data_IF_841872943843
#
_entry.id   IF_841872943843
#
_cell.length_a   1.000
_cell.length_b   1.000
_cell.length_c   1.000
_cell.angle_alpha   90.00
_cell.angle_beta   90.00
_cell.angle_gamma   90.00
#
_symmetry.space_group_name_H-M   'P 1'
#
loop_
_entity.id
_entity.type
_entity.pdbx_description
1 polymer ?
#
# COMPACT_ATOMS: atom_id res chain seq x y z
N UNK A 1 3.63 -8.16 -42.66
CA UNK A 1 3.03 -8.59 -43.37
C UNK A 1 3.58 -7.82 -44.36
N UNK A 2 4.75 -8.16 -45.04
CA UNK A 2 6.07 -8.34 -44.54
C UNK A 2 7.24 -8.35 -45.72
N UNK A 3 8.15 -8.07 -44.56
CA UNK A 3 9.34 -9.20 -44.52
C UNK A 3 10.43 -9.41 -45.82
N UNK A 4 11.89 -8.71 -45.54
CA UNK A 4 13.30 -9.64 -45.97
C UNK A 4 13.13 -9.30 -47.72
N UNK A 5 14.27 -8.97 -48.09
CA UNK A 5 14.92 -9.63 -49.25
C UNK A 5 16.64 -9.24 -48.87
N UNK A 6 17.13 -10.45 -49.19
CA UNK A 6 18.26 -11.07 -49.05
C UNK A 6 19.15 -10.34 -50.69
N UNK A 7 20.10 -10.94 -50.84
CA UNK A 7 21.22 -11.45 -50.33
C UNK A 7 23.07 -11.03 -51.06
N UNK A 8 24.05 -10.80 -50.39
CA UNK A 8 24.96 -10.47 -51.09
C UNK A 8 26.33 -11.11 -50.23
N UNK A 9 27.05 -12.07 -50.57
CA UNK A 9 27.66 -13.56 -49.98
C UNK A 9 29.18 -13.41 -50.86
N UNK A 10 30.29 -13.80 -50.28
CA UNK A 10 31.68 -14.38 -50.45
C UNK A 10 32.60 -14.38 -49.59
N UNK A 11 32.38 -15.39 -48.77
CA UNK A 11 33.21 -16.75 -48.00
C UNK A 11 34.79 -16.44 -48.39
N UNK A 12 35.63 -16.92 -47.49
CA UNK A 12 37.06 -18.21 -46.91
C UNK A 12 37.68 -17.43 -46.14
N UNK A 13 38.20 -18.65 -45.54
CA UNK A 13 38.75 -18.98 -44.17
C UNK A 13 40.09 -18.96 -43.82
N UNK A 14 40.76 -19.36 -42.79
CA UNK A 14 42.46 -19.91 -42.18
C UNK A 14 43.21 -18.84 -41.76
N UNK A 15 43.37 -18.84 -40.55
CA UNK A 15 44.42 -19.11 -39.38
C UNK A 15 45.89 -18.76 -39.92
N UNK A 16 46.45 -18.36 -38.69
CA UNK A 16 47.38 -18.28 -37.97
C UNK A 16 49.43 -18.64 -38.11
N UNK A 17 50.12 -17.57 -37.71
CA UNK A 17 51.35 -17.94 -37.31
C UNK A 17 52.87 -16.83 -37.64
N UNK A 18 53.59 -16.43 -37.06
CA UNK A 18 54.82 -16.79 -36.88
C UNK A 18 55.84 -15.37 -37.15
N UNK A 19 55.82 -14.50 -36.52
CA UNK A 19 57.53 -13.86 -36.19
C UNK A 19 57.86 -12.55 -36.72
N UNK A 20 58.86 -12.22 -35.88
CA UNK A 20 59.42 -10.96 -35.85
C UNK A 20 59.55 -9.91 -36.49
N UNK A 21 60.18 -8.85 -36.37
CA UNK A 21 61.38 -8.46 -35.11
C UNK A 21 60.96 -7.01 -34.81
N UNK A 22 61.66 -6.29 -33.78
CA UNK A 22 61.37 -4.95 -33.50
C UNK A 22 62.34 -4.24 -33.65
N UNK A 23 62.67 -2.89 -33.44
CA UNK A 23 63.05 -2.31 -32.25
C UNK A 23 61.99 -0.99 -31.48
N UNK A 24 62.37 -0.56 -30.38
CA UNK A 24 62.42 0.40 -29.63
C UNK A 24 63.49 0.26 -28.89
N UNK A 25 64.08 1.43 -28.39
CA UNK A 25 65.38 1.54 -27.77
C UNK A 25 65.89 1.52 -26.11
N UNK A 26 66.76 1.00 -25.87
CA UNK A 26 67.18 0.98 -24.61
C UNK A 26 67.77 2.23 -24.31
N UNK A 27 68.47 3.19 -22.65
CA UNK A 27 68.38 2.68 -21.51
C UNK A 27 68.87 3.77 -20.65
N UNK A 28 68.64 3.75 -19.61
CA UNK A 28 68.17 2.93 -18.34
C UNK A 28 67.55 3.97 -17.19
N UNK A 29 67.51 4.24 -16.25
CA UNK A 29 68.20 3.66 -14.48
C UNK A 29 66.99 2.93 -13.51
N UNK A 30 67.05 2.37 -12.43
CA UNK A 30 66.62 1.73 -11.64
C UNK A 30 66.31 3.19 -10.44
N UNK A 31 65.52 2.96 -10.14
CA UNK A 31 64.96 2.90 -8.69
C UNK A 31 63.62 2.23 -8.62
N UNK A 32 63.35 1.72 -7.30
CA UNK A 32 62.12 1.26 -6.39
C UNK A 32 60.98 1.01 -6.29
N UNK A 33 60.07 0.17 -6.91
CA UNK A 33 58.59 -0.02 -6.55
C UNK A 33 58.34 -0.31 -5.71
N UNK A 34 58.04 0.58 -4.96
CA UNK A 34 57.00 0.44 -3.08
C UNK A 34 56.00 1.58 -2.91
N UNK A 35 55.25 1.58 -4.21
CA UNK A 35 53.48 2.31 -3.78
C UNK A 35 53.17 1.55 -2.73
N UNK A 36 53.26 1.92 -1.74
CA UNK A 36 51.77 1.42 -0.34
C UNK A 36 50.48 2.05 -0.71
N UNK A 37 49.42 1.21 -0.79
CA UNK A 37 48.33 1.67 -0.76
C UNK A 37 47.93 2.05 0.81
N UNK A 38 47.22 3.21 1.28
CA UNK A 38 47.20 3.62 2.39
C UNK A 38 45.13 3.72 2.05
N UNK A 39 45.35 2.51 2.74
CA UNK A 39 43.74 2.06 3.42
C UNK A 39 43.42 2.85 4.30
N UNK A 40 42.67 3.92 4.48
CA UNK A 40 41.79 5.01 5.20
C UNK A 40 41.48 4.00 6.22
N UNK A 41 41.79 3.56 7.27
CA UNK A 41 41.08 2.16 8.46
C UNK A 41 40.44 4.02 9.10
N UNK A 42 38.64 4.08 8.47
CA UNK A 42 37.58 4.75 9.67
C UNK A 42 37.89 4.04 11.34
N UNK A 43 38.12 5.00 11.70
CA UNK A 43 38.37 4.91 13.55
C UNK A 43 36.70 4.42 13.78
N UNK A 44 36.98 3.20 14.92
CA UNK A 44 35.57 2.67 15.32
C UNK A 44 34.36 3.99 15.77
N UNK A 45 33.29 3.61 15.37
CA UNK A 45 32.32 4.54 16.29
C UNK A 45 32.49 4.72 17.90
N UNK A 46 32.63 5.71 18.17
CA UNK A 46 32.61 5.81 19.62
C UNK A 46 31.66 5.23 20.53
N UNK A 47 31.95 4.42 21.70
CA UNK A 47 31.28 3.58 22.59
C UNK A 47 29.46 4.10 22.92
N UNK A 48 29.59 6.12 22.57
CA UNK A 48 28.68 6.47 23.24
C UNK A 48 26.71 6.00 22.14
N UNK A 49 27.61 5.50 20.22
CA UNK A 49 26.51 5.60 19.61
C UNK A 49 26.37 3.91 20.01
N UNK A 50 27.01 3.23 20.46
CA UNK A 50 26.40 1.55 21.31
C UNK A 50 25.88 2.22 22.40
N UNK A 51 25.87 2.93 23.39
CA UNK A 51 24.75 3.16 24.32
C UNK A 51 23.37 3.14 24.15
N UNK A 52 22.33 2.87 23.95
CA UNK A 52 21.30 3.12 23.62
C UNK A 52 20.78 4.41 24.33
N UNK A 53 20.45 5.37 24.71
CA UNK A 53 19.94 5.99 26.31
C UNK A 53 19.18 5.26 27.02
N UNK A 54 18.48 5.29 28.20
CA UNK A 54 17.43 4.67 29.03
C UNK A 54 16.98 5.26 28.95
N UNK A 55 16.43 6.16 28.14
CA UNK A 55 14.95 6.98 27.53
C UNK A 55 14.35 6.60 26.58
N UNK A 56 15.05 5.38 25.96
CA UNK A 56 14.66 4.46 25.06
C UNK A 56 13.98 3.16 25.74
N UNK A 57 12.85 3.61 27.10
CA UNK A 57 12.14 2.53 27.20
C UNK A 57 11.01 2.75 26.42
N UNK A 58 10.66 1.25 25.92
CA UNK A 58 9.49 1.28 24.51
C UNK A 58 7.75 1.62 25.43
N UNK A 59 7.66 3.09 24.94
CA UNK A 59 6.68 3.56 25.16
C UNK A 59 5.66 3.32 23.59
N UNK A 60 5.27 1.87 23.76
CA UNK A 60 4.31 1.41 22.61
C UNK A 60 3.73 0.51 23.05
N UNK A 61 3.42 0.51 24.33
CA UNK A 61 2.22 -0.77 25.30
C UNK A 61 0.92 0.31 25.35
N UNK A 62 0.09 -0.65 24.77
CA UNK A 62 -1.21 0.55 24.59
C UNK A 62 -2.13 1.69 24.54
N UNK A 63 -0.93 2.42 23.84
CA UNK A 63 -1.11 4.25 23.34
C UNK A 63 -2.26 3.82 22.09
N UNK A 64 -2.37 2.70 21.49
CA UNK A 64 -3.23 3.00 20.17
C UNK A 64 -3.93 1.39 20.17
N UNK A 65 -4.58 1.40 21.69
CA UNK A 65 -5.55 0.19 21.33
C UNK A 65 -5.70 -1.01 20.52
N UNK A 66 -4.08 -1.49 21.09
CA UNK A 66 -3.68 -2.69 20.00
C UNK A 66 -3.52 -2.63 18.84
N UNK A 67 -3.46 -1.12 18.29
CA UNK A 67 -2.59 -1.09 16.72
C UNK A 67 -1.46 -1.22 16.99
N UNK A 68 -0.43 -2.42 16.94
CA UNK A 68 0.17 -2.57 16.03
C UNK A 68 0.78 -1.79 14.87
N UNK A 69 1.73 -1.07 14.69
CA UNK A 69 2.11 -0.93 13.36
C UNK A 69 3.11 -1.54 12.40
N UNK A 70 2.86 -1.93 11.12
CA UNK A 70 3.77 -2.38 10.47
C UNK A 70 4.73 -2.31 10.38
N UNK A 71 5.47 -1.02 10.27
CA UNK A 71 6.74 -0.53 10.61
C UNK A 71 7.20 0.10 11.66
N UNK A 72 8.33 0.11 12.29
CA UNK A 72 8.58 0.87 13.23
C UNK A 72 8.88 2.55 13.35
N UNK A 73 8.29 3.78 14.09
CA UNK A 73 8.58 4.78 13.84
C UNK A 73 9.88 4.92 13.78
N UNK A 74 11.01 5.59 12.35
CA UNK A 74 11.90 6.39 12.55
C UNK A 74 11.85 7.44 12.08
N UNK A 75 12.48 9.00 12.55
CA UNK A 75 12.74 9.67 12.37
C UNK A 75 12.95 10.54 10.79
N UNK A 76 11.72 11.43 10.65
CA UNK A 76 11.52 11.26 8.97
C UNK A 76 11.25 10.08 7.73
N UNK A 77 10.68 9.15 8.60
CA UNK A 77 9.60 8.41 7.94
C UNK A 77 7.94 8.54 8.19
N UNK A 78 7.01 8.65 7.10
CA UNK A 78 5.69 9.07 6.97
C UNK A 78 5.15 7.78 6.28
N UNK A 79 4.00 7.30 7.09
CA UNK A 79 3.17 6.23 6.18
C UNK A 79 1.97 6.60 5.22
N UNK A 80 2.57 5.94 4.24
CA UNK A 80 1.77 6.98 2.92
C UNK A 80 0.81 5.77 2.57
N UNK A 81 -0.71 6.38 2.24
CA UNK A 81 -1.67 5.53 1.83
C UNK A 81 -2.45 6.38 0.51
N UNK A 82 -2.87 5.84 -0.07
CA UNK A 82 -4.09 6.17 -1.73
C UNK A 82 -4.93 5.36 -1.47
N UNK A 83 -6.10 6.71 -1.24
CA UNK A 83 -7.57 5.48 -1.37
C UNK A 83 -8.65 6.48 -2.15
N UNK A 84 -9.92 5.88 -2.16
CA UNK A 84 -10.89 6.56 -2.41
C UNK A 84 -11.52 7.28 -1.29
N UNK A 85 -11.98 8.09 -0.49
CA UNK A 85 -12.72 8.14 0.34
C UNK A 85 -14.36 8.00 -0.25
N UNK A 86 -15.02 7.65 0.74
CA UNK A 86 -16.46 7.08 0.24
C UNK A 86 -17.39 7.63 1.46
N UNK A 87 -18.23 7.92 1.55
CA UNK A 87 -19.67 8.14 2.44
C UNK A 87 -21.03 7.37 2.58
N UNK A 88 -21.23 6.66 3.44
CA UNK A 88 -22.71 6.07 3.30
C UNK A 88 -23.97 7.21 3.31
N UNK A 89 -24.49 7.20 2.17
CA UNK A 89 -25.42 8.32 1.71
C UNK A 89 -26.60 7.86 2.55
N UNK A 90 -27.80 8.55 2.96
CA UNK A 90 -28.44 8.63 4.40
C UNK A 90 -29.69 7.54 3.60
N UNK A 91 -29.92 7.77 2.88
CA UNK A 91 -30.97 6.87 2.11
C UNK A 91 -30.81 5.55 2.09
N UNK A 92 -29.30 5.07 2.21
CA UNK A 92 -28.58 3.83 2.55
C UNK A 92 -28.61 3.26 4.18
N UNK A 93 -28.02 4.04 4.81
CA UNK A 93 -28.51 3.94 5.96
C UNK A 93 -29.03 3.00 6.71
N UNK A 94 -30.57 3.14 6.12
CA UNK A 94 -31.60 2.37 7.04
C UNK A 94 -31.67 0.48 6.38
N UNK A 95 -30.93 0.67 5.44
CA UNK A 95 -30.38 -0.88 4.98
C UNK A 95 -29.50 -1.37 5.46
N UNK A 96 -27.96 -0.08 5.75
CA UNK A 96 -26.74 -0.77 6.47
C UNK A 96 -26.75 -0.91 7.66
N UNK A 97 -27.41 -0.15 8.47
CA UNK A 97 -27.26 0.28 10.10
C UNK A 97 -27.91 -1.34 10.72
N UNK A 98 -29.08 -1.90 10.22
CA UNK A 98 -29.76 -2.80 11.00
C UNK A 98 -28.46 -4.53 10.85
N UNK A 99 -28.11 -4.26 9.98
CA UNK A 99 -26.57 -5.14 9.11
C UNK A 99 -25.96 -5.27 10.12
N UNK A 100 -25.18 -4.11 10.46
CA UNK A 100 -24.10 -3.76 11.42
C UNK A 100 -24.59 -3.86 12.55
N UNK A 101 -25.70 -3.63 13.18
CA UNK A 101 -26.09 -4.10 14.46
C UNK A 101 -25.65 -5.60 14.81
N UNK A 102 -26.75 -6.10 13.53
CA UNK A 102 -26.67 -7.47 13.26
C UNK A 102 -25.23 -8.19 13.61
N UNK A 103 -24.15 -7.79 12.80
CA UNK A 103 -23.05 -8.26 12.84
C UNK A 103 -21.85 -7.93 14.11
N UNK A 104 -22.69 -6.72 14.87
CA UNK A 104 -21.58 -6.65 16.21
C UNK A 104 -22.35 -7.34 17.21
N UNK A 105 -24.02 -7.57 17.48
CA UNK A 105 -24.62 -8.36 18.32
C UNK A 105 -24.12 -9.64 18.05
N UNK A 106 -23.69 -10.68 16.84
CA UNK A 106 -23.67 -11.48 16.66
C UNK A 106 -22.06 -11.83 17.01
N UNK A 107 -21.05 -11.26 16.80
CA UNK A 107 -20.50 -11.02 16.80
C UNK A 107 -19.18 -9.95 18.21
N UNK A 108 -19.29 -9.80 19.13
CA UNK A 108 -18.70 -9.28 20.20
C UNK A 108 -17.19 -8.74 20.10
N UNK A 109 -16.51 -9.83 19.63
CA UNK A 109 -14.83 -9.41 19.17
C UNK A 109 -14.85 -7.98 18.25
N UNK A 110 -16.66 -7.69 17.61
CA UNK A 110 -16.13 -6.34 16.59
C UNK A 110 -15.85 -5.25 17.25
N UNK A 111 -14.83 -4.41 16.89
CA UNK A 111 -14.93 -3.15 16.80
C UNK A 111 -15.12 -2.19 16.40
N UNK A 112 -15.81 -1.02 16.27
CA UNK A 112 -16.09 0.11 15.18
C UNK A 112 -14.68 0.91 14.40
N UNK A 113 -14.91 1.06 13.60
CA UNK A 113 -13.73 2.20 13.09
C UNK A 113 -13.71 3.70 13.61
N UNK A 114 -12.80 3.71 14.92
CA UNK A 114 -12.92 4.58 15.04
C UNK A 114 -11.79 6.13 14.86
N UNK A 115 -11.70 7.05 14.41
CA UNK A 115 -10.77 8.17 13.69
C UNK A 115 -9.45 7.83 14.72
N UNK A 116 -9.68 7.95 16.03
CA UNK A 116 -8.86 8.78 16.91
C UNK A 116 -8.28 7.43 18.20
N UNK A 117 -8.27 5.97 17.74
CA UNK A 117 -7.28 5.34 18.97
C UNK A 117 -7.63 5.31 20.26
N UNK A 118 -8.31 5.63 20.82
CA UNK A 118 -9.50 5.53 22.62
C UNK A 118 -9.83 4.32 22.24
N UNK A 119 -10.32 3.55 23.26
CA UNK A 119 -11.00 2.21 23.54
C UNK A 119 -12.24 3.06 24.02
N UNK A 120 -12.91 3.72 23.37
CA UNK A 120 -14.46 4.54 24.34
C UNK A 120 -15.34 3.04 23.96
N UNK A 121 -15.71 2.67 25.23
CA UNK A 121 -16.63 1.26 25.73
C UNK A 121 -18.03 2.08 24.14
N UNK A 122 -18.81 0.58 24.10
CA UNK A 122 -19.42 0.60 22.79
C UNK A 122 -20.92 1.36 23.30
N UNK A 123 -20.78 2.88 23.28
CA UNK A 123 -22.13 3.71 23.16
C UNK A 123 -22.94 3.96 22.23
N UNK A 124 -24.15 3.32 22.70
CA UNK A 124 -25.39 2.77 22.26
C UNK A 124 -25.92 3.91 20.90
N UNK A 125 -25.21 4.54 20.35
CA UNK A 125 -25.10 5.41 19.09
C UNK A 125 -24.53 4.53 18.17
N UNK A 126 -25.16 3.42 17.62
CA UNK A 126 -24.32 2.59 16.01
C UNK A 126 -24.88 3.87 14.91
N UNK A 127 -25.93 4.44 15.38
CA UNK A 127 -26.38 5.62 13.58
C UNK A 127 -25.46 6.65 13.63
N UNK A 128 -24.67 7.12 14.50
CA UNK A 128 -23.36 8.17 14.06
C UNK A 128 -21.94 7.77 13.68
N UNK A 129 -21.89 6.13 14.05
CA UNK A 129 -20.70 5.56 13.65
C UNK A 129 -21.05 5.45 11.99
N UNK A 130 -22.46 5.29 11.27
CA UNK A 130 -22.14 5.82 9.80
C UNK A 130 -22.35 6.63 9.33
N UNK A 131 -21.65 8.11 9.51
CA UNK A 131 -21.64 9.68 9.70
C UNK A 131 -19.98 9.60 9.26
N UNK A 132 -19.56 8.66 9.49
CA UNK A 132 -17.71 8.77 9.04
C UNK A 132 -17.59 8.58 7.46
N UNK A 133 -16.25 9.38 7.07
CA UNK A 133 -15.48 8.94 5.90
C UNK A 133 -14.91 7.31 5.91
N UNK A 134 -15.72 6.82 5.04
CA UNK A 134 -14.68 5.27 4.75
C UNK A 134 -13.86 5.29 4.12
N UNK A 135 -13.08 4.39 3.60
CA UNK A 135 -12.45 4.65 2.50
C UNK A 135 -12.20 3.42 1.62
N UNK A 136 -11.90 3.48 0.07
CA UNK A 136 -11.12 1.89 -0.39
C UNK A 136 -9.98 2.55 -0.89
N UNK A 137 -9.41 1.22 -0.63
CA UNK A 137 -7.77 1.33 -0.53
C UNK A 137 -7.61 0.86 -2.51
N UNK A 138 -6.52 1.96 -2.88
CA UNK A 138 -5.94 1.56 -3.79
C UNK A 138 -4.64 1.48 -3.86
N UNK A 139 -3.60 1.50 -2.57
CA UNK A 139 -2.31 1.23 -2.22
C UNK A 139 -2.25 0.37 -0.91
N UNK A 140 -1.38 0.18 -0.79
CA UNK A 140 -0.75 -0.65 0.87
C UNK A 140 -0.53 0.82 1.29
N UNK A 141 -0.57 0.55 2.48
CA UNK A 141 0.38 1.49 4.22
C UNK A 141 1.75 1.13 3.42
N UNK A 142 2.52 2.54 3.05
CA UNK A 142 3.84 2.06 2.60
C UNK A 142 4.90 3.27 3.37
N UNK A 143 6.13 2.77 4.08
CA UNK A 143 6.88 3.80 4.54
C UNK A 143 7.77 4.52 3.50
N UNK A 144 7.76 5.70 3.68
CA UNK A 144 7.71 7.05 2.76
C UNK A 144 8.92 8.24 3.71
N UNK A 145 10.16 8.18 2.60
CA UNK A 145 10.38 9.77 3.95
C UNK A 145 10.37 10.83 2.81
N UNK A 146 10.17 11.72 3.91
CA UNK A 146 9.15 13.63 3.94
C UNK A 146 9.94 13.97 2.43
N UNK A 147 11.09 13.86 1.52
CA UNK A 147 11.47 14.33 0.53
C UNK A 147 10.73 13.72 -0.75
N UNK A 148 10.07 12.17 -0.97
CA UNK A 148 9.83 11.39 -1.93
C UNK A 148 8.29 12.08 -1.83
N UNK A 149 7.31 12.58 -0.73
CA UNK A 149 6.21 12.69 -0.66
C UNK A 149 5.33 13.15 -2.21
N UNK A 150 5.88 14.71 -2.25
CA UNK A 150 6.24 15.66 -2.98
C UNK A 150 5.93 15.19 -4.26
N UNK A 151 6.99 14.62 -4.78
CA UNK A 151 7.06 13.87 -5.75
C UNK A 151 6.19 12.43 -6.16
N UNK A 152 5.76 11.67 -5.27
CA UNK A 152 4.84 10.82 -5.09
C UNK A 152 3.52 11.56 -5.53
N UNK A 153 3.06 12.63 -4.85
CA UNK A 153 1.74 13.33 -5.00
C UNK A 153 1.63 13.88 -6.52
N UNK A 154 2.73 14.72 -6.81
CA UNK A 154 3.00 15.32 -7.96
C UNK A 154 2.56 14.09 -9.72
N UNK A 155 3.25 12.59 -9.38
CA UNK A 155 3.51 11.96 -10.04
C UNK A 155 1.67 11.45 -10.07
N UNK A 156 1.38 11.14 -8.98
CA UNK A 156 0.06 10.78 -8.76
C UNK A 156 -1.22 11.70 -9.27
N UNK A 157 -1.00 12.76 -9.03
CA UNK A 157 -1.79 14.04 -9.70
C UNK A 157 -1.69 13.85 -11.58
N UNK A 158 -0.60 13.86 -12.26
CA UNK A 158 -0.53 13.55 -13.29
C UNK A 158 -0.57 12.35 -14.19
N UNK A 159 -0.79 11.15 -13.36
CA UNK A 159 -1.18 9.57 -13.49
C UNK A 159 -2.74 9.66 -13.90
N UNK A 160 -3.32 10.40 -12.66
CA UNK A 160 -5.04 10.20 -12.83
C UNK A 160 -5.58 11.27 -13.55
N UNK A 161 -4.87 12.41 -13.79
CA UNK A 161 -5.98 13.47 -14.35
C UNK A 161 -6.24 13.18 -15.79
N UNK A 162 -6.14 12.04 -16.28
CA UNK A 162 -6.95 12.11 -17.37
C UNK A 162 -8.29 10.61 -16.76
N UNK A 163 -8.54 10.43 -15.77
CA UNK A 163 -9.25 9.27 -14.93
C UNK A 163 -11.00 10.44 -15.07
N UNK A 164 -11.64 9.48 -15.95
CA UNK A 164 -13.10 9.64 -15.94
C UNK A 164 -13.91 9.75 -14.34
N UNK A 165 -15.09 10.52 -13.69
CA UNK A 165 -15.88 10.34 -12.74
C UNK A 165 -16.59 8.65 -13.08
N UNK A 166 -16.63 8.25 -12.44
CA UNK A 166 -17.82 6.92 -12.30
C UNK A 166 -18.27 6.69 -11.36
N UNK A 167 -19.29 5.22 -10.88
CA UNK A 167 -19.76 5.17 -9.83
C UNK A 167 -19.06 3.78 -9.35
N UNK A 168 -19.14 3.30 -7.97
CA UNK A 168 -18.71 2.22 -7.55
C UNK A 168 -20.10 1.64 -6.58
N UNK A 169 -20.50 0.76 -6.42
CA UNK A 169 -21.69 -0.03 -5.99
C UNK A 169 -21.13 -1.35 -4.63
N UNK A 170 -21.61 -0.93 -3.56
CA UNK A 170 -21.49 -1.84 -2.67
C UNK A 170 -22.91 -2.99 -2.24
N UNK A 171 -22.48 -4.02 -1.89
CA UNK A 171 -23.13 -5.52 -2.06
C UNK A 171 -23.07 -6.50 -1.46
N UNK A 172 -21.41 -7.02 -1.36
CA UNK A 172 -21.03 -8.17 -0.68
C UNK A 172 -20.04 -7.71 0.48
N UNK A 173 -21.53 -8.57 1.81
CA UNK A 173 -20.49 -9.05 2.96
C UNK A 173 -19.62 -9.44 2.76
N UNK A 174 -18.14 -9.25 3.10
CA UNK A 174 -17.24 -9.85 3.16
C UNK A 174 -16.07 -9.52 4.18
N UNK A 175 -15.09 -10.52 4.80
CA UNK A 175 -14.02 -10.56 5.40
C UNK A 175 -12.99 -10.89 4.90
N UNK A 176 -11.76 -9.49 5.33
CA UNK A 176 -10.47 -9.55 5.07
C UNK A 176 -9.50 -9.45 6.30
N UNK A 177 -8.08 -9.47 6.03
CA UNK A 177 -7.07 -9.73 6.86
C UNK A 177 -6.05 -8.82 6.61
N UNK A 178 -5.51 -8.54 7.64
CA UNK A 178 -3.75 -7.62 7.47
C UNK A 178 -3.28 -8.59 6.89
N UNK A 179 -1.96 -7.91 5.96
CA UNK A 179 -0.89 -9.30 5.62
C UNK A 179 -0.01 -10.14 6.92
N UNK A 180 -0.19 -9.40 8.02
CA UNK A 180 0.50 -9.71 8.72
C UNK A 180 -0.50 -10.75 10.00
N UNK A 181 -1.94 -10.88 9.72
CA UNK A 181 -2.63 -11.55 10.10
C UNK A 181 -2.85 -10.82 11.74
N UNK A 182 -2.45 -10.10 11.99
CA UNK A 182 -2.98 -9.40 13.48
C UNK A 182 -4.15 -8.64 13.42
N UNK A 183 -5.02 -8.53 12.68
CA UNK A 183 -6.46 -7.68 12.06
C UNK A 183 -7.20 -8.72 11.18
N UNK A 184 -8.40 -9.00 11.84
CA UNK A 184 -9.42 -9.20 10.69
C UNK A 184 -10.63 -7.91 10.60
N UNK A 185 -11.41 -7.59 9.49
CA UNK A 185 -12.10 -6.80 9.23
C UNK A 185 -13.26 -7.34 8.26
N UNK A 186 -14.49 -6.83 8.85
CA UNK A 186 -15.68 -7.24 8.31
C UNK A 186 -15.97 -5.60 7.47
N UNK A 187 -16.67 -5.89 6.21
CA UNK A 187 -15.89 -5.13 5.14
C UNK A 187 -17.48 -5.31 3.99
N UNK A 188 -17.78 -4.34 3.25
CA UNK A 188 -18.55 -4.12 1.96
C UNK A 188 -17.79 -4.29 0.78
N UNK A 189 -17.80 -5.11 -0.06
CA UNK A 189 -17.51 -5.34 -1.17
C UNK A 189 -17.70 -4.60 -2.01
N UNK A 190 -17.09 -3.86 -2.93
CA UNK A 190 -17.47 -3.26 -4.28
C UNK A 190 -17.78 -4.50 -5.33
N UNK A 191 -19.51 -4.18 -5.74
CA UNK A 191 -19.70 -5.29 -6.98
C UNK A 191 -19.32 -5.51 -8.10
N UNK A 192 -19.03 -6.50 -8.33
CA UNK A 192 -17.41 -7.18 -9.58
C UNK A 192 -17.70 -6.27 -11.11
N UNK A 193 -19.34 -6.23 -11.09
CA UNK A 193 -19.30 -4.86 -12.66
C UNK A 193 -18.60 -3.41 -12.41
N UNK A 194 -19.02 -2.61 -11.44
CA UNK A 194 -18.19 -1.32 -10.90
C UNK A 194 -17.11 -1.78 -10.52
N UNK A 195 -16.69 -2.32 -10.07
CA UNK A 195 -14.97 -2.75 -9.14
C UNK A 195 -14.09 -2.74 -10.34
N UNK A 196 -14.05 -2.77 -11.90
CA UNK A 196 -13.68 -2.73 -12.85
C UNK A 196 -12.67 -1.66 -13.04
N UNK A 197 -13.28 0.19 -12.82
CA UNK A 197 -12.71 0.74 -12.53
C UNK A 197 -11.47 1.43 -11.53
N UNK A 198 -11.93 0.82 -10.14
CA UNK A 198 -11.17 0.54 -9.54
C UNK A 198 -9.89 0.54 -9.72
N UNK A 199 -9.93 -0.93 -10.40
CA UNK A 199 -8.61 -2.19 -10.63
C UNK A 199 -7.81 -1.10 -11.81
N UNK A 200 -8.44 -0.24 -12.66
CA UNK A 200 -8.05 0.88 -12.91
C UNK A 200 -7.10 2.27 -12.54
N UNK A 201 -7.81 2.64 -11.34
CA UNK A 201 -6.64 2.97 -10.70
C UNK A 201 -5.95 2.48 -9.62
N UNK A 202 -6.14 1.32 -8.89
CA UNK A 202 -5.30 0.56 -8.58
C UNK A 202 -3.87 0.21 -9.44
N UNK A 203 -4.10 -0.02 -10.47
CA UNK A 203 -2.99 0.41 -11.84
C UNK A 203 -2.18 1.48 -12.25
N UNK A 204 -2.84 2.35 -12.10
CA UNK A 204 -2.41 4.00 -12.37
C UNK A 204 -1.69 4.16 -10.78
N UNK A 205 -2.10 4.02 -9.71
CA UNK A 205 -1.44 4.44 -8.01
C UNK A 205 -0.16 3.16 -8.44
N UNK A 206 -0.23 1.90 -8.96
CA UNK A 206 1.06 1.04 -8.96
C UNK A 206 1.94 1.31 -10.21
N UNK A 207 1.56 1.95 -10.95
CA UNK A 207 3.03 2.84 -11.85
C UNK A 207 3.45 3.72 -11.17
N UNK A 208 3.19 4.89 -9.96
CA UNK A 208 3.84 5.22 -9.76
C UNK A 208 4.26 4.78 -8.35
N UNK A 209 4.22 3.86 -7.80
CA UNK A 209 4.59 2.62 -6.69
C UNK A 209 5.87 2.45 -7.36
N UNK A 210 6.16 2.30 -8.02
CA UNK A 210 7.13 1.17 -8.92
C UNK A 210 7.99 2.28 -9.31
N UNK A 211 8.13 4.17 -9.94
CA UNK A 211 8.85 4.70 -10.23
C UNK A 211 9.54 5.21 -8.70
N UNK A 212 9.01 4.74 -7.64
CA UNK A 212 9.32 5.43 -6.22
C UNK A 212 9.75 4.16 -5.61
N UNK A 213 9.90 2.30 -6.11
CA UNK A 213 10.90 1.37 -5.66
C UNK A 213 9.69 0.82 -4.44
N UNK A 214 8.23 1.50 -4.69
CA UNK A 214 7.58 1.23 -3.55
C UNK A 214 7.14 -0.25 -3.78
N UNK A 215 6.02 -1.11 -2.74
CA UNK A 215 5.33 -2.45 -3.33
C UNK A 215 3.95 -1.88 -4.11
N UNK A 216 3.64 -2.58 -4.82
CA UNK A 216 2.31 -2.81 -5.33
C UNK A 216 1.43 -2.81 -4.52
N UNK A 217 0.08 -2.79 -5.08
CA UNK A 217 -0.97 -3.20 -4.25
C UNK A 217 -0.91 -5.14 -4.66
N UNK A 218 -2.32 -5.41 -4.28
CA UNK A 218 -2.75 -7.40 -4.03
C UNK A 218 -2.68 -7.60 -5.24
N UNK A 219 -2.20 -8.68 -6.00
CA UNK A 219 -2.52 -9.16 -7.51
C UNK A 219 -3.73 -9.21 -8.01
N UNK A 220 -4.76 -9.47 -7.39
CA UNK A 220 -5.93 -9.38 -7.27
C UNK A 220 -6.38 -8.50 -6.55
N UNK A 221 -6.23 -7.29 -6.83
CA UNK A 221 -7.23 -5.85 -6.21
C UNK A 221 -8.98 -6.74 -5.76
N UNK A 222 -9.73 -6.10 -4.45
CA UNK A 222 -10.65 -6.50 -4.04
C UNK A 222 -11.30 -5.28 -3.48
N UNK A 223 -11.89 -4.16 -4.25
CA UNK A 223 -12.21 -3.26 -3.83
C UNK A 223 -12.92 -3.06 -2.79
N UNK A 224 -13.30 -2.70 -1.33
CA UNK A 224 -13.75 -2.63 -0.31
C UNK A 224 -13.68 -1.50 0.21
N UNK A 225 -14.80 -1.07 1.45
CA UNK A 225 -15.08 -0.67 2.78
C UNK A 225 -14.86 -1.50 3.75
N UNK A 226 -13.83 -1.23 4.60
CA UNK A 226 -14.23 -1.72 5.88
C UNK A 226 -15.17 -1.19 7.20
N UNK A 227 -16.00 -2.06 7.99
CA UNK A 227 -16.90 -1.43 8.71
C UNK A 227 -16.82 -1.38 10.06
N UNK A 228 -16.08 -2.37 10.33
CA UNK A 228 -15.49 -2.75 11.99
C UNK A 228 -14.49 -3.93 11.51
N UNK A 229 -13.45 -4.03 12.78
CA UNK A 229 -12.46 -5.11 13.02
C UNK A 229 -12.25 -5.53 14.27
N UNK A 230 -11.36 -6.49 14.39
CA UNK A 230 -11.10 -7.52 15.66
C UNK A 230 -10.12 -7.92 15.51
N UNK A 231 -9.27 -8.24 16.74
CA UNK A 231 -8.07 -8.57 16.97
C UNK A 231 -7.52 -10.52 16.39
N UNK A 232 -6.51 -10.28 15.72
CA UNK A 232 -6.27 -11.49 15.40
C UNK A 232 -6.97 -12.26 14.12
N UNK A 233 -6.60 -13.01 13.58
CA UNK A 233 -7.36 -14.00 12.52
C UNK A 233 -8.22 -14.50 13.19
N UNK A 234 -9.44 -14.09 12.91
CA UNK A 234 -10.84 -14.36 13.46
C UNK A 234 -11.77 -14.60 12.05
N UNK A 235 -10.94 -14.80 10.82
CA UNK A 235 -11.32 -15.14 9.62
C UNK A 235 -12.71 -15.74 9.67
N UNK A 236 -12.56 -17.17 9.75
CA UNK A 236 -13.27 -18.24 9.54
C UNK A 236 -14.80 -17.56 10.65
N UNK A 237 -14.62 -17.42 11.65
CA UNK A 237 -16.34 -17.29 12.52
C UNK A 237 -16.77 -15.89 12.35
N UNK A 238 -15.65 -14.82 11.36
CA UNK A 238 -16.41 -13.21 11.34
C UNK A 238 -17.33 -13.70 9.72
N UNK A 239 -16.42 -14.99 8.72
CA UNK A 239 -17.15 -14.89 7.98
C UNK A 239 -18.54 -15.95 7.90
N UNK A 240 -18.63 -16.57 9.23
CA UNK A 240 -20.31 -17.26 9.20
C UNK A 240 -21.30 -15.96 9.02
N UNK A 241 -20.41 -14.95 10.14
CA UNK A 241 -21.22 -13.34 10.35
C UNK A 241 -21.55 -12.98 8.62
N UNK A 242 -20.50 -12.65 7.51
CA UNK A 242 -21.27 -12.11 6.71
C UNK A 242 -22.10 -13.16 5.90
N UNK A 243 -22.10 -13.93 5.68
CA UNK A 243 -22.75 -14.76 4.96
C UNK A 243 -24.02 -14.99 5.77
N UNK A 244 -24.41 -14.81 7.03
CA UNK A 244 -25.38 -14.73 7.46
C UNK A 244 -26.26 -13.44 7.09
N UNK A 245 -25.44 -12.27 7.18
CA UNK A 245 -25.52 -10.91 6.53
C UNK A 245 -26.45 -10.62 4.90
N UNK A 246 -25.43 -11.25 4.35
CA UNK A 246 -25.25 -12.14 2.35
C UNK A 246 -26.65 -12.95 2.70
N UNK A 247 -26.98 -13.25 3.55
CA UNK A 247 -28.49 -14.50 3.40
C UNK A 247 -29.47 -13.01 3.58
N UNK A 248 -29.43 -12.46 4.64
CA UNK A 248 -30.76 -11.57 4.85
C UNK A 248 -30.92 -10.22 4.08
N UNK A 249 -29.76 -9.63 3.62
CA UNK A 249 -30.02 -8.89 2.23
C UNK A 249 -30.54 -9.24 0.96
N UNK A 250 -30.27 -10.61 0.67
CA UNK A 250 -29.83 -11.46 -0.50
C UNK A 250 -28.98 -11.27 -1.68
N UNK A 251 -28.24 -11.76 -1.99
CA UNK A 251 -26.81 -11.59 -2.12
C UNK A 251 -26.58 -10.75 -3.27
N UNK A 252 -27.55 -10.68 -4.04
CA UNK A 252 -27.63 -10.09 -5.58
C UNK A 252 -28.01 -8.35 -5.31
N UNK A 253 -28.80 -8.00 -4.05
CA UNK A 253 -29.56 -6.83 -3.83
C UNK A 253 -28.00 -5.75 -3.19
N UNK A 254 -28.46 -4.35 -4.55
CA UNK A 254 -26.60 -3.35 -3.81
C UNK A 254 -27.51 -2.63 -3.07
N UNK A 255 -26.71 -2.67 -1.65
CA UNK A 255 -27.08 -1.34 -0.60
C UNK A 255 -26.84 -0.09 -1.09
N UNK A 256 -25.88 0.77 -1.95
CA UNK A 256 -26.07 2.15 -2.70
C UNK A 256 -25.19 1.81 -3.52
N UNK A 257 -25.16 3.18 -4.53
CA UNK A 257 -23.82 3.40 -5.09
C UNK A 257 -23.09 5.00 -4.93
N UNK A 258 -21.95 4.74 -4.83
CA UNK A 258 -21.13 6.05 -4.19
C UNK A 258 -20.78 6.76 -5.83
N UNK A 259 -20.65 7.94 -5.89
CA UNK A 259 -20.09 8.78 -7.24
C UNK A 259 -18.86 9.24 -6.73
N UNK A 260 -17.49 8.46 -7.43
CA UNK A 260 -15.96 8.78 -7.01
C UNK A 260 -15.40 9.74 -7.70
N UNK A 261 -15.16 10.85 -6.65
CA UNK A 261 -15.47 12.30 -6.49
C UNK A 261 -13.67 12.72 -6.87
N UNK A 262 -13.17 12.42 -5.91
CA UNK A 262 -11.90 12.32 -4.86
C UNK A 262 -10.75 11.73 -5.47
N UNK A 263 -9.61 10.86 -5.42
CA UNK A 263 -8.74 10.51 -4.69
C UNK A 263 -8.13 10.78 -3.62
N UNK A 264 -7.29 10.53 -2.72
CA UNK A 264 -6.73 11.30 -1.39
C UNK A 264 -5.48 10.44 -1.43
N UNK A 265 -4.21 10.78 -1.00
CA UNK A 265 -2.83 10.34 -0.71
C UNK A 265 -2.65 10.72 0.70
N UNK A 266 -3.37 10.28 1.93
CA UNK A 266 -2.18 10.32 3.15
C UNK A 266 -1.10 10.32 3.49
N UNK A 267 -0.16 11.10 3.94
CA UNK A 267 1.07 11.01 4.61
C UNK A 267 1.40 11.12 5.60
N UNK A 268 1.60 10.46 6.77
CA UNK A 268 1.35 10.60 8.31
C UNK A 268 0.25 11.02 8.50
N UNK A 269 0.40 12.27 9.18
CA UNK A 269 -1.23 13.44 9.22
C UNK A 269 -1.63 14.27 8.14
N UNK A 270 -1.18 14.82 6.75
CA UNK A 270 -0.79 15.44 5.91
C UNK A 270 -2.26 14.93 4.91
N UNK A 271 -2.98 14.95 4.44
CA UNK A 271 -3.92 14.51 3.53
C UNK A 271 -3.80 15.30 1.90
N UNK A 272 -3.31 14.56 0.54
CA UNK A 272 -2.93 15.68 -0.75
C UNK A 272 -4.15 15.08 -1.50
N UNK A 273 -4.97 15.52 -1.77
CA UNK A 273 -6.23 15.31 -2.82
C UNK A 273 -4.69 14.98 -4.29
N UNK A 274 -5.18 14.06 -5.13
CA UNK A 274 -4.57 13.51 -6.21
C UNK A 274 -5.13 13.82 -7.32
N UNK A 275 -6.61 13.39 -7.26
CA UNK A 275 -7.51 14.04 -8.63
C UNK A 275 -9.00 14.34 -7.72
N UNK A 276 -9.49 14.54 -8.85
CA UNK A 276 -10.75 15.35 -8.41
C UNK A 276 -11.69 15.86 -9.74
#
# INVERSE_FOLDING_TARGET
MDALKMYGDSDSDDEEQHSSINPPLEKTLQQSLVATHSSVILPPPPDELLRIPSSIQEIDGDAYGGRIRSFPHVEGNFALHAYIPVTIPSHARGRVLPLVERAFRRFPKLRPLDDGGVDVCPDPGMTSKLDGEYHVSLSRTVPVRMHQIESIVSKLRRRLASQNRYFIEFGSWEVFTNDERTRTFLSLEVVTASASEVKKQVLAVDEVFKLHNLPTFYENPRPHISLGWALGDVSRDLKVVADELNKFQNYQAVLWSSHVKKVECKAGQRVYVVWE
#
